data_IF_543561344948
#
_entry.id   IF_543561344948
#
_cell.length_a   1.000
_cell.length_b   1.000
_cell.length_c   1.000
_cell.angle_alpha   90.00
_cell.angle_beta   90.00
_cell.angle_gamma   90.00
#
_symmetry.space_group_name_H-M   'P 1'
#
loop_
_entity.id
_entity.type
_entity.pdbx_description
1 polymer ?
#
# COMPACT_ATOMS: atom_id res chain seq x y z
N UNK A 1 1.62 -5.13 -2.77
CA UNK A 1 1.26 -6.48 -4.10
C UNK A 1 2.70 -6.87 -3.81
N UNK A 2 2.56 -8.07 -3.63
CA UNK A 2 3.50 -9.54 -3.78
C UNK A 2 4.04 -9.60 -5.78
N UNK A 3 5.05 -9.34 -6.16
CA UNK A 3 5.68 -10.11 -7.38
C UNK A 3 5.08 -11.22 -7.49
N UNK A 4 6.16 -12.17 -6.57
CA UNK A 4 5.81 -13.35 -6.33
C UNK A 4 4.21 -14.13 -7.03
N UNK A 5 3.65 -13.88 -5.11
CA UNK A 5 2.10 -14.59 -5.75
C UNK A 5 1.03 -13.62 -5.47
N UNK A 6 1.20 -12.71 -6.38
CA UNK A 6 0.19 -11.16 -6.98
C UNK A 6 -0.53 -11.01 -5.24
N UNK A 7 -0.26 -11.35 -4.32
CA UNK A 7 -1.31 -11.11 -3.46
C UNK A 7 -1.00 -10.05 -2.71
N UNK A 8 -2.25 -9.56 -2.07
CA UNK A 8 -1.77 -7.95 -1.36
C UNK A 8 -1.36 -8.43 -0.02
N UNK A 9 -0.71 -6.88 0.58
CA UNK A 9 -0.49 -7.49 1.95
C UNK A 9 -0.67 -5.95 2.21
N UNK A 10 -1.40 -5.70 3.63
CA UNK A 10 -1.65 -4.52 4.35
C UNK A 10 -1.56 -4.20 5.36
N UNK A 11 -0.63 -3.17 5.66
CA UNK A 11 0.04 -2.57 6.83
C UNK A 11 0.00 -0.69 7.09
N UNK A 12 -0.23 -0.91 8.26
CA UNK A 12 0.05 0.79 8.79
C UNK A 12 1.30 1.12 8.80
N UNK A 13 1.73 2.04 8.26
CA UNK A 13 2.55 2.80 8.59
C UNK A 13 3.17 4.28 9.45
N UNK A 14 4.05 4.74 9.83
CA UNK A 14 4.66 6.17 9.97
C UNK A 14 5.26 6.70 8.92
N UNK A 15 6.03 6.40 8.64
CA UNK A 15 7.07 6.60 7.25
C UNK A 15 6.65 5.51 6.13
N UNK A 16 6.31 5.98 5.21
CA UNK A 16 5.88 5.09 3.69
C UNK A 16 6.94 4.61 3.04
N UNK A 17 8.27 5.87 2.89
CA UNK A 17 9.47 5.30 2.31
C UNK A 17 10.60 4.69 2.62
N UNK A 18 10.45 5.20 4.07
CA UNK A 18 11.27 3.80 4.98
C UNK A 18 10.54 2.47 5.02
N UNK A 19 9.05 1.92 5.47
CA UNK A 19 8.44 0.94 5.25
C UNK A 19 8.29 0.19 3.81
N UNK A 20 8.46 0.82 2.73
CA UNK A 20 9.15 0.17 1.58
C UNK A 20 10.15 -0.28 1.18
N UNK A 21 10.99 0.56 1.86
CA UNK A 21 12.25 -0.18 1.91
C UNK A 21 13.15 -1.62 2.72
N UNK A 22 12.57 -1.50 3.85
CA UNK A 22 11.87 -2.32 4.69
C UNK A 22 11.79 -3.61 4.17
N UNK A 23 10.60 -3.60 3.81
CA UNK A 23 9.54 -4.82 2.89
C UNK A 23 10.41 -5.20 1.75
N UNK A 24 11.28 -4.78 1.02
CA UNK A 24 11.98 -5.08 -0.15
C UNK A 24 13.31 -5.34 0.19
N UNK A 25 14.00 -4.53 1.43
CA UNK A 25 15.28 -5.26 1.72
C UNK A 25 14.98 -6.83 2.83
N UNK A 26 14.17 -7.16 2.72
CA UNK A 26 13.80 -8.06 3.66
C UNK A 26 13.96 -8.17 5.46
N UNK A 27 13.87 -7.34 5.59
CA UNK A 27 14.32 -6.69 7.07
C UNK A 27 12.70 -7.12 8.16
N UNK A 28 11.56 -7.43 7.26
CA UNK A 28 10.34 -8.33 8.00
C UNK A 28 9.93 -9.67 7.39
N UNK A 29 10.16 -10.36 8.55
CA UNK A 29 10.38 -12.13 8.52
C UNK A 29 8.85 -12.31 7.81
N UNK A 30 7.93 -11.85 8.28
CA UNK A 30 6.59 -12.50 7.77
C UNK A 30 6.36 -12.26 5.85
N UNK A 31 7.38 -11.06 5.73
CA UNK A 31 7.37 -10.80 4.04
C UNK A 31 8.51 -10.87 3.12
N UNK A 32 9.13 -11.07 4.25
CA UNK A 32 10.48 -11.80 3.63
C UNK A 32 10.71 -12.55 2.40
N UNK A 33 10.03 -13.58 2.36
CA UNK A 33 9.92 -14.92 1.02
C UNK A 33 8.73 -14.01 -0.14
N UNK A 34 8.23 -13.20 0.05
CA UNK A 34 7.32 -12.59 -0.69
C UNK A 34 7.71 -11.45 -1.71
N UNK A 35 9.00 -11.24 -1.31
CA UNK A 35 9.51 -9.92 -2.06
C UNK A 35 9.86 -10.18 -3.86
N UNK A 36 9.96 -8.99 -4.49
CA UNK A 36 9.41 -7.94 -4.46
C UNK A 36 8.34 -7.17 -4.13
N UNK A 37 8.25 -6.11 -3.51
CA UNK A 37 6.43 -5.50 -3.35
C UNK A 37 6.65 -4.51 -3.98
N UNK A 38 5.07 -4.27 -5.10
CA UNK A 38 5.16 -3.27 -5.68
C UNK A 38 4.21 -2.35 -4.51
N UNK A 39 3.98 -1.30 -4.38
CA UNK A 39 3.28 -0.23 -3.72
C UNK A 39 2.47 -0.54 -4.45
N UNK A 40 0.78 -0.21 -4.35
CA UNK A 40 -0.31 0.15 -5.16
C UNK A 40 -1.53 1.37 -4.78
N UNK A 41 -1.67 1.05 -3.76
CA UNK A 41 -2.82 2.19 -3.32
C UNK A 41 -2.94 2.35 -2.13
N UNK A 42 -2.85 3.99 -1.64
CA UNK A 42 -2.52 4.00 0.02
C UNK A 42 -3.48 5.03 0.77
N UNK A 43 -3.90 5.05 2.02
CA UNK A 43 -4.51 5.80 2.86
C UNK A 43 -4.04 6.60 3.38
N UNK A 44 -4.22 8.35 3.66
CA UNK A 44 -3.46 9.30 5.24
C UNK A 44 -4.84 9.60 6.19
N UNK A 45 -4.22 8.77 7.22
CA UNK A 45 -4.99 9.41 8.41
C UNK A 45 -4.09 10.43 9.14
N UNK A 46 -5.13 11.64 10.18
CA UNK A 46 -4.55 12.31 11.03
C UNK A 46 -3.96 11.87 12.07
N UNK A 47 -5.30 10.79 12.26
CA UNK A 47 -5.05 10.66 14.11
C UNK A 47 -4.76 8.80 13.77
N UNK A 48 -3.97 8.39 14.50
CA UNK A 48 -3.07 6.88 14.79
C UNK A 48 -4.20 6.00 14.35
N UNK A 49 -4.93 6.28 15.76
CA UNK A 49 -6.38 5.58 16.24
C UNK A 49 -7.18 5.18 14.70
N UNK A 50 -7.44 5.92 13.86
CA UNK A 50 -8.46 5.58 12.90
C UNK A 50 -7.52 4.87 11.45
N UNK A 51 -6.18 5.20 10.94
CA UNK A 51 -4.68 4.26 10.71
C UNK A 51 -5.05 2.53 10.89
N UNK A 52 -4.83 2.53 12.23
CA UNK A 52 -5.01 1.39 12.78
C UNK A 52 -6.30 0.53 12.79
N UNK A 53 -7.57 1.45 13.10
CA UNK A 53 -8.90 0.84 12.77
C UNK A 53 -9.10 0.23 11.17
N UNK A 54 -8.71 1.71 10.05
CA UNK A 54 -8.66 1.13 8.97
C UNK A 54 -7.64 0.31 8.87
N UNK A 55 -6.70 -0.25 9.07
CA UNK A 55 -5.64 -1.31 8.68
C UNK A 55 -6.51 -2.70 9.42
N UNK A 56 -7.15 -2.67 10.10
CA UNK A 56 -7.79 -3.62 10.88
C UNK A 56 -8.92 -3.71 10.31
N UNK A 57 -9.88 -3.30 9.87
CA UNK A 57 -10.64 -3.00 9.11
C UNK A 57 -10.73 -3.87 7.18
N UNK A 58 -9.53 -3.45 6.81
CA UNK A 58 -8.64 -4.09 5.28
C UNK A 58 -7.94 -5.37 5.84
N UNK A 59 -8.09 -5.41 6.98
CA UNK A 59 -7.62 -7.30 6.58
C UNK A 59 -8.80 -8.28 7.21
N UNK A 60 -9.87 -7.74 7.37
CA UNK A 60 -11.01 -8.31 7.42
C UNK A 60 -11.83 -8.69 5.87
N UNK A 61 -12.52 -9.77 5.95
CA UNK A 61 -13.16 -9.96 4.71
C UNK A 61 -13.97 -9.15 3.50
N UNK A 62 -14.49 -8.30 4.65
CA UNK A 62 -15.34 -6.99 3.66
C UNK A 62 -14.64 -5.80 3.42
N UNK A 63 -13.37 -5.72 4.17
CA UNK A 63 -12.02 -4.79 3.91
C UNK A 63 -11.21 -5.51 2.74
N UNK A 64 -11.24 -6.62 2.44
CA UNK A 64 -10.48 -7.04 1.17
C UNK A 64 -11.36 -6.76 0.17
N UNK A 65 -12.61 -7.72 0.20
CA UNK A 65 -13.27 -7.20 -0.95
C UNK A 65 -13.76 -5.53 -0.98
N UNK A 66 -13.92 -4.82 -0.43
CA UNK A 66 -13.32 -3.01 -0.69
C UNK A 66 -11.92 -2.98 -1.59
N UNK A 67 -11.05 -3.23 -0.92
CA UNK A 67 -10.17 -3.10 -1.74
C UNK A 67 -9.67 -3.68 -3.26
N UNK A 68 -10.58 -5.41 -3.34
CA UNK A 68 -10.40 -5.56 -4.79
C UNK A 68 -11.12 -4.70 -5.32
N UNK A 69 -12.91 -4.26 -5.14
CA UNK A 69 -13.34 -3.61 -5.85
C UNK A 69 -12.83 -2.09 -6.12
N UNK A 70 -12.06 -1.54 -5.36
CA UNK A 70 -11.58 -0.31 -5.40
C UNK A 70 -10.43 0.04 -6.32
N UNK A 71 -9.36 -1.36 -6.63
CA UNK A 71 -8.10 -1.76 -7.03
C UNK A 71 -8.29 -2.39 -8.21
N UNK A 72 -9.90 -2.82 -8.87
CA UNK A 72 -10.35 -3.74 -9.62
C UNK A 72 -9.67 -3.53 -11.35
N UNK A 73 -9.58 -2.13 -11.28
CA UNK A 73 -8.57 -1.50 -12.32
C UNK A 73 -7.01 -1.95 -12.77
N UNK A 74 -6.48 -1.41 -11.46
CA UNK A 74 -4.97 -1.64 -11.41
C UNK A 74 -4.70 -3.38 -10.99
N UNK A 75 -5.20 -4.13 -11.09
CA UNK A 75 -4.77 -5.32 -10.64
C UNK A 75 -6.00 -5.84 -12.06
N UNK A 76 -6.42 -5.55 -12.73
CA UNK A 76 -6.95 -6.36 -14.12
C UNK A 76 -5.81 -5.72 -15.41
N UNK A 77 -5.30 -5.05 -15.01
CA UNK A 77 -4.41 -4.63 -15.97
C UNK A 77 -3.06 -5.41 -16.30
N UNK A 78 -3.24 -6.78 -15.96
CA UNK A 78 -2.04 -7.70 -16.14
C UNK A 78 -2.75 -9.06 -16.52
N UNK A 79 -3.73 -9.59 -16.99
CA UNK A 79 -4.36 -9.93 -18.23
C UNK A 79 -4.63 -9.65 -20.16
N UNK A 80 -3.97 -8.82 -19.83
CA UNK A 80 -3.70 -8.13 -21.34
C UNK A 80 -2.82 -6.60 -21.09
N UNK A 81 -1.56 -7.43 -21.81
CA UNK A 81 -0.45 -5.67 -22.40
C UNK A 81 -1.18 -4.38 -22.04
N UNK A 82 -0.59 -3.72 -21.14
CA UNK A 82 -0.52 -1.99 -21.62
C UNK A 82 0.32 -1.58 -20.62
N UNK A 83 1.68 -1.03 -20.71
CA UNK A 83 2.11 0.11 -19.59
C UNK A 83 1.24 0.62 -19.13
N UNK A 84 1.12 0.63 -17.48
CA UNK A 84 0.65 1.88 -17.24
C UNK A 84 1.14 2.10 -15.65
N UNK A 85 1.63 3.09 -15.74
CA UNK A 85 2.46 3.92 -14.70
C UNK A 85 1.86 3.72 -12.95
N UNK A 86 2.53 3.61 -12.13
CA UNK A 86 2.66 2.95 -10.95
C UNK A 86 1.82 3.48 -9.88
N UNK A 87 0.48 3.49 -9.07
CA UNK A 87 0.06 3.94 -8.33
C UNK A 87 0.62 3.38 -6.65
N UNK A 88 0.33 3.58 -5.57
CA UNK A 88 1.59 2.99 -4.40
C UNK A 88 0.58 2.89 -2.93
N UNK A 89 0.79 1.50 -2.34
CA UNK A 89 -0.23 1.45 -1.10
C UNK A 89 0.68 1.05 0.05
N UNK A 90 0.60 2.69 1.35
CA UNK A 90 0.84 2.51 2.65
C UNK A 90 0.20 3.47 3.53
N UNK A 91 -0.82 3.22 4.43
CA UNK A 91 -1.85 3.98 5.74
C UNK A 91 -0.24 5.17 6.17
N UNK A 92 -0.34 6.36 6.02
CA UNK A 92 0.56 7.15 6.28
C UNK A 92 -0.36 7.98 7.57
N UNK A 93 0.53 8.34 8.70
CA UNK A 93 0.33 9.24 9.87
C UNK A 93 1.48 10.61 8.82
N UNK A 94 0.67 11.69 8.96
CA UNK A 94 0.90 13.60 9.02
C UNK A 94 1.84 13.83 10.38
N UNK A 95 2.75 14.21 11.19
CA UNK A 95 3.13 15.04 11.74
C UNK A 95 3.76 16.49 11.69
N UNK A 96 2.52 17.43 11.40
CA UNK A 96 2.91 18.96 11.46
C UNK A 96 3.45 19.02 10.12
N UNK A 97 2.40 20.71 9.25
CA UNK A 97 3.42 21.21 8.50
C UNK A 97 3.31 20.54 7.22
N UNK A 98 1.48 20.74 6.39
CA UNK A 98 1.58 20.69 5.12
C UNK A 98 1.99 21.87 4.33
N UNK A 99 3.62 21.14 3.90
CA UNK A 99 3.72 21.59 2.69
C UNK A 99 3.83 20.87 1.66
N UNK A 100 2.89 20.68 1.22
CA UNK A 100 2.33 20.15 -0.40
C UNK A 100 3.06 21.20 -1.80
N UNK A 101 4.67 20.66 -1.62
CA UNK A 101 5.77 21.28 -2.67
C UNK A 101 5.33 19.93 -3.49
N UNK A 102 4.88 20.79 -5.17
CA UNK A 102 5.37 20.21 -6.03
C UNK A 102 5.13 18.72 -6.29
N UNK A 103 4.00 18.54 -6.62
CA UNK A 103 3.96 17.48 -8.33
C UNK A 103 3.61 18.44 -8.92
N UNK A 104 4.65 19.23 -9.80
CA UNK A 104 5.14 19.37 -11.18
C UNK A 104 6.24 18.61 -11.79
N UNK A 105 5.74 17.93 -12.61
CA UNK A 105 5.82 17.50 -14.24
C UNK A 105 5.82 16.45 -14.44
#
# INVERSE_FOLDING_TARGET
MSKIDNKLYVGYATDLKKRESEYNDGKVISTRNRRPFKLIYYEACENKMDAIMREKYFKTGFGRRFLENRLENALQARDGGRGHEKQKVVIKKIRGGLQIKDWKK
#
